data_IF_662644668802
#
_entry.id   IF_662644668802
#
_cell.length_a   1.000
_cell.length_b   1.000
_cell.length_c   1.000
_cell.angle_alpha   90.00
_cell.angle_beta   90.00
_cell.angle_gamma   90.00
#
_symmetry.space_group_name_H-M   'P 1'
#
loop_
_entity.id
_entity.type
_entity.pdbx_description
1 polymer ?
#
# COMPACT_ATOMS: atom_id res chain seq x y z
N UNK A 1 -34.00 -36.19 -20.37
CA UNK A 1 -32.78 -36.35 -20.41
C UNK A 1 -31.76 -35.20 -21.07
N UNK A 2 -32.71 -34.65 -22.07
CA UNK A 2 -32.17 -33.29 -22.63
C UNK A 2 -32.04 -32.24 -21.99
N UNK A 3 -33.46 -31.90 -21.00
CA UNK A 3 -33.49 -30.81 -20.07
C UNK A 3 -32.47 -30.29 -19.14
N UNK A 4 -31.23 -31.10 -18.93
CA UNK A 4 -30.42 -30.91 -17.64
C UNK A 4 -29.04 -30.90 -18.23
N UNK A 5 -28.91 -31.12 -19.63
CA UNK A 5 -27.55 -30.73 -20.22
C UNK A 5 -27.66 -29.10 -20.71
N UNK A 6 -28.92 -28.52 -21.46
CA UNK A 6 -29.26 -27.15 -21.23
C UNK A 6 -29.23 -26.17 -19.83
N UNK A 7 -29.79 -26.50 -18.92
CA UNK A 7 -29.45 -26.02 -17.85
C UNK A 7 -27.56 -26.28 -17.69
N UNK A 8 -27.18 -27.14 -17.39
CA UNK A 8 -25.92 -26.73 -17.04
C UNK A 8 -24.92 -26.14 -17.95
N UNK A 9 -25.48 -26.06 -19.15
CA UNK A 9 -24.46 -25.17 -20.29
C UNK A 9 -25.36 -23.96 -19.82
N UNK A 10 -26.60 -23.62 -19.66
CA UNK A 10 -26.43 -21.68 -18.74
C UNK A 10 -25.95 -21.91 -17.43
N UNK A 11 -25.92 -22.37 -16.53
CA UNK A 11 -25.37 -22.35 -15.69
C UNK A 11 -23.35 -22.14 -15.90
N UNK A 12 -22.79 -22.81 -16.67
CA UNK A 12 -21.33 -22.65 -17.06
C UNK A 12 -21.22 -21.55 -17.72
N UNK A 13 -21.77 -21.22 -18.93
CA UNK A 13 -21.85 -19.53 -19.46
C UNK A 13 -22.11 -18.18 -17.99
N UNK A 14 -23.13 -18.33 -16.79
CA UNK A 14 -23.06 -17.42 -16.48
C UNK A 14 -22.17 -17.84 -15.15
N UNK A 15 -21.46 -18.57 -15.06
CA UNK A 15 -20.30 -18.76 -14.03
C UNK A 15 -19.31 -18.51 -14.54
N UNK A 16 -19.07 -18.48 -16.07
CA UNK A 16 -17.64 -17.88 -16.84
C UNK A 16 -18.01 -16.25 -16.87
N UNK A 17 -19.71 -15.70 -17.38
CA UNK A 17 -19.61 -14.21 -16.84
C UNK A 17 -19.16 -13.94 -15.98
N UNK A 18 -19.78 -14.50 -14.51
CA UNK A 18 -19.22 -14.28 -13.39
C UNK A 18 -18.07 -13.97 -13.27
N UNK A 19 -17.08 -14.92 -12.89
CA UNK A 19 -15.86 -14.79 -13.07
C UNK A 19 -15.02 -13.73 -13.99
N UNK A 20 -15.53 -13.29 -15.30
CA UNK A 20 -15.14 -12.47 -15.96
C UNK A 20 -14.96 -10.92 -15.63
N UNK A 21 -16.09 -11.01 -15.01
CA UNK A 21 -16.38 -9.76 -14.00
C UNK A 21 -15.57 -9.62 -12.91
N UNK A 22 -15.43 -10.63 -12.07
CA UNK A 22 -14.52 -10.76 -10.91
C UNK A 22 -13.07 -10.40 -10.88
N UNK A 23 -12.76 -10.52 -12.18
CA UNK A 23 -11.33 -10.83 -13.15
C UNK A 23 -11.22 -9.35 -13.27
N UNK A 24 -11.87 -8.34 -13.92
CA UNK A 24 -12.36 -7.13 -13.92
C UNK A 24 -12.09 -6.07 -13.15
N UNK A 25 -13.17 -6.16 -12.41
CA UNK A 25 -13.29 -5.58 -10.72
C UNK A 25 -11.55 -6.08 -9.85
N UNK A 26 -10.93 -6.89 -10.11
CA UNK A 26 -10.16 -7.31 -9.41
C UNK A 26 -8.92 -6.33 -10.10
N UNK A 27 -8.88 -6.17 -11.51
CA UNK A 27 -7.65 -5.45 -11.73
C UNK A 27 -8.02 -4.46 -11.81
N UNK A 28 -9.33 -3.32 -11.33
CA UNK A 28 -9.37 -2.14 -11.30
C UNK A 28 -8.94 -2.44 -9.73
N UNK A 29 -9.25 -2.89 -8.84
CA UNK A 29 -9.16 -2.73 -7.31
C UNK A 29 -7.17 -2.62 -7.66
N UNK A 30 -6.56 -3.77 -8.25
CA UNK A 30 -5.28 -3.59 -8.22
C UNK A 30 -4.71 -2.03 -8.66
N UNK A 31 -5.47 -1.75 -9.82
CA UNK A 31 -4.88 -0.49 -10.52
C UNK A 31 -5.52 0.66 -9.91
N UNK A 32 -6.34 1.15 -8.49
CA UNK A 32 -6.67 1.60 -7.71
C UNK A 32 -5.57 1.75 -6.46
N UNK A 33 -4.93 0.64 -6.19
CA UNK A 33 -3.88 0.50 -5.20
C UNK A 33 -2.75 0.40 -5.67
N UNK A 34 -2.36 0.27 -7.10
CA UNK A 34 -0.88 0.53 -7.28
C UNK A 34 -0.93 2.27 -8.12
N UNK A 35 -1.80 3.13 -8.07
CA UNK A 35 -2.06 4.22 -8.18
C UNK A 35 -1.49 4.72 -6.86
N UNK A 36 -2.09 4.36 -5.51
CA UNK A 36 -1.89 4.96 -4.02
C UNK A 36 -0.72 4.26 -3.85
N UNK A 37 0.26 3.14 -4.63
CA UNK A 37 1.61 2.68 -4.06
C UNK A 37 2.27 2.76 -4.35
N UNK A 38 2.62 4.31 -5.35
CA UNK A 38 3.80 4.60 -5.65
C UNK A 38 4.42 4.57 -7.24
N UNK A 39 3.47 4.32 -8.21
CA UNK A 39 4.05 4.34 -9.44
C UNK A 39 4.79 5.85 -9.92
N UNK A 40 3.80 6.93 -9.22
CA UNK A 40 4.65 8.33 -9.68
C UNK A 40 5.55 8.84 -8.42
N UNK A 41 5.39 8.57 -6.99
CA UNK A 41 6.12 8.88 -6.41
C UNK A 41 7.91 8.21 -5.91
N UNK A 42 7.46 7.08 -6.47
CA UNK A 42 9.22 6.37 -6.06
C UNK A 42 10.06 6.95 -7.18
N UNK A 43 9.93 7.68 -8.52
CA UNK A 43 10.96 8.10 -9.40
C UNK A 43 10.99 9.27 -8.89
N UNK A 44 10.31 10.41 -8.28
CA UNK A 44 10.36 11.82 -8.12
C UNK A 44 11.36 11.51 -6.50
N UNK A 45 10.82 10.53 -5.50
CA UNK A 45 11.61 10.69 -4.63
C UNK A 45 12.86 10.02 -4.26
N UNK A 46 13.20 9.35 -5.48
CA UNK A 46 14.63 8.67 -5.55
C UNK A 46 15.21 10.34 -6.53
N UNK A 47 14.88 10.64 -7.53
CA UNK A 47 15.55 11.77 -7.86
C UNK A 47 16.18 12.76 -7.02
N UNK A 48 15.08 13.38 -6.22
CA UNK A 48 15.25 14.13 -4.83
C UNK A 48 16.11 13.44 -3.32
N UNK A 49 15.97 12.41 -3.46
CA UNK A 49 16.78 11.84 -2.73
C UNK A 49 18.53 12.02 -3.29
N UNK A 50 18.64 11.46 -3.99
CA UNK A 50 19.72 11.49 -4.72
C UNK A 50 20.33 13.25 -4.99
N UNK A 51 19.81 14.11 -5.25
CA UNK A 51 20.45 15.60 -5.26
C UNK A 51 20.49 15.72 -4.13
N UNK A 52 19.81 15.55 -2.99
CA UNK A 52 19.69 15.71 -1.62
C UNK A 52 21.36 15.18 -1.13
N UNK A 53 21.74 13.94 -1.58
CA UNK A 53 23.23 13.20 -1.52
C UNK A 53 23.80 13.85 -1.97
N UNK A 54 23.82 14.17 -3.50
CA UNK A 54 24.57 15.03 -4.20
C UNK A 54 25.02 16.17 -3.38
N UNK A 55 24.05 16.87 -3.27
CA UNK A 55 24.05 18.50 -2.55
C UNK A 55 25.16 18.42 -0.86
N UNK A 56 24.53 17.33 -0.01
CA UNK A 56 25.50 17.13 1.24
C UNK A 56 26.92 16.76 1.02
N UNK A 57 27.45 15.67 -0.58
CA UNK A 57 28.40 15.47 -0.78
C UNK A 57 29.40 16.35 -1.29
N UNK A 58 28.71 16.98 -2.06
CA UNK A 58 29.42 18.48 -2.58
C UNK A 58 29.42 19.33 -1.40
N UNK A 59 28.70 19.69 -0.27
CA UNK A 59 29.50 20.66 0.77
C UNK A 59 30.01 20.13 1.41
N UNK A 60 30.25 18.76 1.95
CA UNK A 60 31.31 18.02 2.60
C UNK A 60 32.38 18.45 2.03
N UNK A 61 32.92 18.19 0.60
CA UNK A 61 34.16 17.86 -0.36
C UNK A 61 34.69 19.18 -0.73
N UNK A 62 33.48 20.82 -0.60
CA UNK A 62 33.63 22.00 -0.70
C UNK A 62 34.63 22.58 0.71
N UNK A 63 34.10 22.05 1.59
CA UNK A 63 34.67 22.46 3.10
C UNK A 63 35.81 21.26 3.10
N UNK A 64 36.19 20.46 2.95
CA UNK A 64 37.59 19.81 2.90
C UNK A 64 38.58 20.51 1.96
N UNK A 65 38.20 20.78 0.74
CA UNK A 65 38.79 21.29 0.20
C UNK A 65 39.51 22.79 -0.07
N UNK A 66 38.21 23.85 0.65
CA UNK A 66 38.47 25.19 0.24
C UNK A 66 38.86 25.70 2.08
N UNK A 67 38.49 25.15 3.05
CA UNK A 67 38.27 26.05 4.37
C UNK A 67 38.04 26.84 4.67
N UNK A 68 36.95 27.92 3.54
CA UNK A 68 36.46 29.31 3.40
C UNK A 68 35.92 29.59 4.85
N UNK A 69 35.24 28.33 5.33
CA UNK A 69 33.91 28.61 6.62
C UNK A 69 34.80 27.94 7.44
N UNK A 70 34.84 28.43 8.98
CA UNK A 70 34.89 27.62 10.34
C UNK A 70 33.94 26.22 10.03
N UNK A 71 34.89 25.13 10.02
CA UNK A 71 33.91 24.06 10.26
C UNK A 71 33.05 23.78 11.30
N UNK A 72 32.79 24.66 11.97
CA UNK A 72 31.84 24.47 13.19
C UNK A 72 30.48 25.26 12.07
N UNK A 73 30.12 25.76 11.50
CA UNK A 73 29.51 26.36 11.10
C UNK A 73 28.98 25.91 9.70
N UNK A 74 29.88 24.98 9.12
CA UNK A 74 28.93 24.39 7.67
C UNK A 74 28.60 22.77 8.23
N UNK A 75 29.15 22.61 9.33
CA UNK A 75 28.54 20.99 10.22
C UNK A 75 26.75 21.45 10.33
N UNK A 76 26.54 23.09 11.14
CA UNK A 76 25.45 23.11 11.73
C UNK A 76 24.23 23.07 10.58
N UNK A 77 24.69 23.63 9.55
CA UNK A 77 24.24 24.16 7.94
C UNK A 77 23.59 22.59 7.70
N UNK A 78 24.77 21.60 7.50
CA UNK A 78 24.76 20.30 7.07
C UNK A 78 23.65 19.41 7.94
N UNK A 79 23.46 19.05 9.60
CA UNK A 79 22.75 18.77 9.97
C UNK A 79 21.19 19.61 10.25
N UNK A 80 21.06 21.01 9.89
CA UNK A 80 19.92 21.96 9.44
C UNK A 80 19.28 20.78 8.37
N UNK A 81 19.78 21.24 7.55
CA UNK A 81 19.62 20.39 5.91
C UNK A 81 18.69 19.12 5.78
N UNK A 82 19.59 18.48 6.95
CA UNK A 82 19.03 16.89 6.69
C UNK A 82 18.22 16.76 7.81
N UNK A 83 17.80 17.36 8.77
CA UNK A 83 16.72 17.46 9.36
C UNK A 83 15.74 18.19 8.88
N UNK A 84 15.64 19.09 8.08
CA UNK A 84 14.90 19.60 7.31
C UNK A 84 13.96 18.36 6.22
N UNK A 85 14.93 17.70 5.65
CA UNK A 85 14.97 16.17 4.62
C UNK A 85 14.12 15.45 5.70
N UNK A 86 14.17 14.65 7.02
CA UNK A 86 14.09 13.98 7.50
C UNK A 86 12.20 14.22 7.68
N UNK A 87 11.92 15.78 8.06
CA UNK A 87 10.84 16.14 8.35
C UNK A 87 9.71 16.18 7.00
N UNK A 88 10.42 16.70 6.26
CA UNK A 88 9.69 16.63 4.69
C UNK A 88 9.39 15.07 3.94
N UNK A 89 10.11 14.05 4.45
CA UNK A 89 10.14 12.77 4.18
C UNK A 89 8.94 12.22 4.79
N UNK A 90 9.29 12.71 6.48
CA UNK A 90 7.84 11.78 6.79
C UNK A 90 6.48 13.02 6.87
N UNK A 91 6.78 14.16 6.34
CA UNK A 91 5.36 14.94 5.81
C UNK A 91 4.96 13.82 4.76
N UNK A 92 5.20 13.60 3.81
CA UNK A 92 5.62 12.79 2.56
C UNK A 92 4.65 11.67 2.63
N UNK A 93 5.31 10.88 3.79
CA UNK A 93 4.81 9.58 3.78
C UNK A 93 2.84 9.83 4.47
N UNK A 94 2.48 10.73 4.81
CA UNK A 94 1.62 11.18 5.35
C UNK A 94 -0.11 10.21 4.63
N UNK A 95 0.29 9.98 3.16
CA UNK A 95 -0.40 9.46 2.14
C UNK A 95 -0.60 8.24 2.45
N UNK A 96 0.01 7.54 2.56
CA UNK A 96 0.86 5.85 2.90
C UNK A 96 0.27 5.69 3.97
N UNK A 97 0.28 6.25 4.76
CA UNK A 97 0.36 5.82 6.02
C UNK A 97 -1.25 5.29 6.14
N UNK A 98 -1.95 6.61 5.70
CA UNK A 98 -3.63 6.91 6.09
C UNK A 98 -4.23 5.69 4.82
N UNK A 99 -3.47 5.08 3.97
CA UNK A 99 -3.54 3.90 2.82
C UNK A 99 -3.75 2.66 3.40
N UNK A 100 -2.47 2.58 4.27
CA UNK A 100 -2.10 1.46 5.06
C UNK A 100 -3.61 1.16 6.06
N UNK A 101 -3.49 2.47 6.71
CA UNK A 101 -5.05 2.43 7.66
C UNK A 101 -6.05 2.08 7.22
N UNK A 102 -6.16 2.00 6.03
CA UNK A 102 -7.63 1.79 5.65
C UNK A 102 -7.54 0.66 4.62
N UNK A 103 -6.88 -0.44 4.67
CA UNK A 103 -6.38 -1.32 3.90
C UNK A 103 -6.83 -1.86 5.47
N UNK A 104 -6.08 -1.87 6.60
CA UNK A 104 -5.88 -2.80 7.90
C UNK A 104 -7.40 -2.75 8.09
N UNK A 105 -8.63 -1.55 8.17
CA UNK A 105 -9.13 -1.76 8.85
C UNK A 105 -10.18 -2.34 8.20
N UNK A 106 -10.35 -2.46 6.84
CA UNK A 106 -11.15 -3.03 5.98
C UNK A 106 -11.13 -4.37 5.91
N UNK A 107 -10.10 -5.05 6.29
CA UNK A 107 -9.24 -6.43 6.43
C UNK A 107 -9.87 -6.86 7.90
N UNK A 108 -9.80 -5.76 9.32
CA UNK A 108 -10.11 -6.03 10.30
C UNK A 108 -11.85 -6.21 10.67
N UNK A 109 -12.85 -5.68 9.71
CA UNK A 109 -13.91 -5.85 9.34
C UNK A 109 -14.57 -7.16 8.71
N UNK A 110 -13.88 -7.52 7.55
CA UNK A 110 -13.67 -9.00 6.82
C UNK A 110 -13.20 -10.18 7.48
N UNK A 111 -12.50 -9.70 8.56
CA UNK A 111 -12.38 -11.38 9.75
C UNK A 111 -13.03 -11.02 10.58
N UNK A 112 -13.46 -9.94 11.11
CA UNK A 112 -14.83 -10.12 11.96
C UNK A 112 -15.83 -10.13 11.71
N UNK A 113 -16.35 -10.08 10.23
CA UNK A 113 -17.50 -10.89 9.76
C UNK A 113 -17.44 -12.50 9.70
N UNK A 114 -16.28 -13.07 9.03
CA UNK A 114 -16.21 -14.14 9.18
C UNK A 114 -16.04 -15.10 10.53
N UNK A 115 -15.76 -14.15 11.47
CA UNK A 115 -15.59 -15.04 12.83
C UNK A 115 -17.08 -14.98 13.30
N UNK A 116 -17.92 -14.51 13.06
CA UNK A 116 -19.34 -14.25 13.32
C UNK A 116 -19.97 -15.55 12.36
N UNK A 117 -19.25 -15.70 11.14
CA UNK A 117 -20.07 -16.58 10.63
C UNK A 117 -19.89 -18.25 10.94
N UNK A 118 -18.52 -18.35 11.86
CA UNK A 118 -17.60 -19.31 12.38
C UNK A 118 -18.53 -19.35 13.56
N UNK A 119 -19.08 -18.62 14.32
CA UNK A 119 -19.95 -18.22 15.10
C UNK A 119 -20.90 -19.23 15.27
N UNK A 120 -21.22 -18.88 14.34
CA UNK A 120 -23.10 -18.84 13.70
C UNK A 120 -23.14 -20.39 13.36
N UNK A 121 -22.37 -21.29 12.77
CA UNK A 121 -21.57 -22.36 12.21
C UNK A 121 -22.05 -23.11 13.51
N UNK A 122 -20.97 -22.72 14.54
CA UNK A 122 -20.45 -23.45 15.55
C UNK A 122 -22.17 -23.51 16.61
N UNK A 123 -22.66 -22.62 16.50
CA UNK A 123 -24.64 -22.81 17.45
C UNK A 123 -25.03 -23.77 16.47
N UNK A 124 -25.31 -23.77 15.25
CA UNK A 124 -25.92 -24.51 14.41
C UNK A 124 -25.90 -26.12 15.00
N UNK A 125 -24.37 -26.48 14.17
CA UNK A 125 -24.02 -27.52 14.86
C UNK A 125 -23.99 -28.35 16.02
N UNK A 126 -23.80 -27.03 16.99
CA UNK A 126 -24.36 -27.46 18.53
C UNK A 126 -25.71 -28.14 19.05
N UNK A 127 -26.48 -27.20 18.25
CA UNK A 127 -27.98 -27.46 18.03
C UNK A 127 -28.38 -28.87 17.31
N UNK A 128 -27.85 -29.04 16.43
CA UNK A 128 -28.24 -30.17 15.27
C UNK A 128 -27.22 -31.41 16.32
N UNK A 129 -26.32 -31.45 16.80
CA UNK A 129 -25.90 -32.23 18.07
C UNK A 129 -26.85 -32.67 19.18
N UNK A 130 -27.74 -31.52 19.42
CA UNK A 130 -28.31 -31.92 20.50
C UNK A 130 -29.78 -32.68 20.45
N UNK A 131 -29.93 -32.66 19.06
CA UNK A 131 -31.30 -33.45 18.63
C UNK A 131 -31.05 -34.39 18.49
#
# INVERSE_FOLDING_TARGET
>A
MSLDHDQWEKSKVQLEAEIAEFEKEKEEIKALIGSIGGKKYSKRDNVINFVFLAIIVTLFTLEITTHWLPEFISLEISVLLVSIKIVWMIHSQHKYNHFIFWILNTIEFRVNDANKRIQKIERMMHEVKRQ
#
